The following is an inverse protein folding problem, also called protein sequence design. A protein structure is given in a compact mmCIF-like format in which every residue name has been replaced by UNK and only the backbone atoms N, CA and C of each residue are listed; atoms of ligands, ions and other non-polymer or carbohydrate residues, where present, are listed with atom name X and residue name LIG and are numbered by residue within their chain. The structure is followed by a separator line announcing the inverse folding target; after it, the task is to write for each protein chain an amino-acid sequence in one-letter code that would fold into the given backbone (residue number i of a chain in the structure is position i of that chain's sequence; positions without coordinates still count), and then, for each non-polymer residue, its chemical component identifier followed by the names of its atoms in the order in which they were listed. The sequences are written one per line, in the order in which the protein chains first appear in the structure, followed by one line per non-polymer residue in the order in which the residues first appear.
data_IF_669756100190
#
_entry.id   IF_669756100190
#
_cell.length_a   1.000
_cell.length_b   1.000
_cell.length_c   1.000
_cell.angle_alpha   90.00
_cell.angle_beta   90.00
_cell.angle_gamma   90.00
#
_symmetry.space_group_name_H-M   'P 1'
#
loop_
_entity.id
_entity.type
_entity.pdbx_description
1 polymer ?
#
# COMPACT_ATOMS: atom_id res chain seq x y z
N UNK A 1 7.11 -25.66 6.87
CA UNK A 1 7.61 -24.74 6.57
C UNK A 1 6.56 -22.70 7.29
N UNK A 2 7.46 -22.31 7.98
CA UNK A 2 6.76 -21.79 8.91
C UNK A 2 6.28 -19.94 7.75
N UNK A 3 5.40 -19.67 7.35
CA UNK A 3 5.19 -18.38 6.71
C UNK A 3 5.51 -17.12 7.59
N UNK A 4 6.10 -16.07 7.79
CA UNK A 4 6.05 -14.68 8.60
C UNK A 4 5.33 -14.34 8.51
N UNK A 5 4.32 -14.04 9.71
CA UNK A 5 2.93 -13.09 10.14
C UNK A 5 3.19 -11.95 9.94
N UNK A 6 2.86 -12.02 8.58
CA UNK A 6 3.03 -9.95 8.20
C UNK A 6 1.91 -9.77 8.69
N UNK A 7 1.77 -9.20 9.68
CA UNK A 7 0.77 -7.91 10.60
C UNK A 7 -0.11 -7.86 9.81
N UNK A 8 -1.45 -8.76 10.11
CA UNK A 8 -3.21 -8.56 9.28
C UNK A 8 -3.54 -6.74 8.71
N UNK A 9 -3.04 -6.32 8.26
CA UNK A 9 -3.08 -5.53 7.76
C UNK A 9 -5.13 -5.18 7.33
N UNK A 10 -5.83 -4.93 8.38
CA UNK A 10 -7.27 -5.09 8.32
C UNK A 10 -7.85 -4.37 6.99
N UNK A 11 -8.45 -5.16 6.36
CA UNK A 11 -8.98 -4.85 4.98
C UNK A 11 -8.88 -4.59 3.69
N UNK A 12 -8.24 -5.81 3.32
CA UNK A 12 -7.72 -6.03 1.90
C UNK A 12 -6.58 -7.03 1.46
N UNK A 13 -6.60 -7.47 -0.04
CA UNK A 13 -5.35 -8.31 -0.07
C UNK A 13 -3.76 -8.43 0.79
N UNK A 14 -3.55 -9.08 1.15
CA UNK A 14 -2.26 -8.73 2.08
C UNK A 14 -1.21 -9.88 1.59
N UNK A 15 -1.40 -10.62 0.66
CA UNK A 15 -0.72 -11.47 -0.26
C UNK A 15 -0.88 -11.58 -1.98
N UNK A 16 0.21 -11.91 -2.53
CA UNK A 16 -0.24 -11.56 -4.12
C UNK A 16 -1.17 -12.69 -4.83
N UNK A 17 -1.59 -13.63 -4.02
CA UNK A 17 -2.29 -14.84 -4.42
C UNK A 17 -4.07 -14.01 -3.98
N UNK A 18 -4.34 -13.30 -3.04
CA UNK A 18 -5.33 -11.96 -2.95
C UNK A 18 -4.80 -11.11 -4.09
N UNK A 19 -4.14 -10.28 -4.03
CA UNK A 19 -3.94 -9.10 -4.95
C UNK A 19 -4.59 -9.79 -6.29
N UNK A 20 -4.10 -10.98 -6.90
CA UNK A 20 -4.60 -11.93 -8.49
C UNK A 20 -5.88 -11.73 -8.42
N UNK A 21 -6.76 -11.82 -7.19
CA UNK A 21 -8.23 -11.56 -7.35
C UNK A 21 -8.87 -10.61 -7.31
N UNK A 22 -8.34 -9.21 -7.14
CA UNK A 22 -8.42 -7.53 -7.20
C UNK A 22 -8.65 -7.62 -8.95
N UNK A 23 -9.98 -6.61 -8.85
CA UNK A 23 -10.15 -5.96 -10.00
C UNK A 23 -9.39 -4.79 -9.65
N UNK A 24 -8.74 -4.16 -10.80
CA UNK A 24 -8.34 -2.77 -11.04
C UNK A 24 -9.13 -1.82 -10.65
N UNK A 25 -10.83 -1.76 -10.14
CA UNK A 25 -11.58 -1.26 -9.64
C UNK A 25 -10.73 -1.03 -7.57
N UNK A 26 -11.04 -2.09 -7.59
CA UNK A 26 -10.33 -2.73 -6.25
C UNK A 26 -9.47 -2.03 -5.87
N UNK A 27 -8.04 -2.39 -7.10
CA UNK A 27 -6.64 -1.96 -6.22
C UNK A 27 -7.14 -0.55 -5.97
N UNK A 28 -7.38 0.30 -7.14
CA UNK A 28 -7.81 1.50 -6.94
C UNK A 28 -8.14 2.07 -5.49
N UNK A 29 -9.47 1.35 -5.15
CA UNK A 29 -9.93 1.71 -3.83
C UNK A 29 -8.92 1.63 -2.81
N UNK A 30 -8.34 0.09 -2.74
CA UNK A 30 -7.28 0.49 -1.68
C UNK A 30 -6.10 1.34 -1.99
N UNK A 31 -5.30 1.34 -3.15
CA UNK A 31 -4.20 2.53 -2.89
C UNK A 31 -4.79 3.89 -2.76
N UNK A 32 -6.22 4.52 -3.21
CA UNK A 32 -6.70 5.59 -2.49
C UNK A 32 -6.77 5.25 -1.03
N UNK A 33 -7.34 4.43 -0.23
CA UNK A 33 -7.10 4.15 1.03
C UNK A 33 -5.90 3.75 2.16
N UNK A 34 -4.70 3.57 1.12
CA UNK A 34 -3.39 3.30 1.84
C UNK A 34 -3.01 4.64 1.53
N UNK A 35 -2.92 6.01 0.62
CA UNK A 35 -2.57 7.06 0.42
C UNK A 35 -2.82 7.77 1.75
N UNK A 36 -4.71 7.67 1.68
CA UNK A 36 -5.24 8.48 2.93
C UNK A 36 -4.72 8.35 4.04
N UNK A 37 -4.25 7.08 4.34
CA UNK A 37 -3.52 6.99 5.52
C UNK A 37 -2.50 7.55 5.81
N UNK A 38 -1.94 7.13 4.57
CA UNK A 38 -0.25 7.95 4.55
C UNK A 38 0.07 9.17 4.95
N UNK A 39 -1.07 9.79 4.60
CA UNK A 39 -1.09 11.71 4.36
C UNK A 39 -2.12 11.75 6.28
N UNK A 40 -3.33 10.73 6.65
CA UNK A 40 -3.79 11.40 8.22
C UNK A 40 -3.20 10.99 8.95
N UNK A 41 -2.00 10.04 9.06
CA UNK A 41 -1.57 9.27 10.06
C UNK A 41 -0.36 10.59 10.47
N UNK A 42 -0.34 10.92 12.09
CA UNK A 42 0.63 11.46 12.42
C UNK A 42 1.63 10.05 13.46
N UNK A 43 1.17 9.46 13.36
CA UNK A 43 2.29 8.26 13.75
C UNK A 43 3.56 7.31 12.86
N UNK A 44 4.46 7.80 13.32
CA UNK A 44 5.58 7.66 12.34
C UNK A 44 5.15 5.83 11.76
N UNK A 45 5.20 5.03 12.98
CA UNK A 45 4.85 3.78 12.75
C UNK A 45 3.83 2.94 11.78
N UNK A 46 2.46 3.57 11.98
CA UNK A 46 1.38 3.23 11.43
C UNK A 46 1.61 4.22 9.47
N UNK A 47 2.51 5.35 10.27
CA UNK A 47 2.81 6.26 8.21
C UNK A 47 3.37 5.58 7.69
N UNK A 48 4.77 4.74 8.40
CA UNK A 48 4.89 3.46 7.27
C UNK A 48 4.65 2.60 7.04
N UNK A 49 3.89 1.89 8.15
CA UNK A 49 2.99 0.76 6.99
C UNK A 49 2.28 1.39 6.59
N UNK A 50 1.12 2.14 6.37
CA UNK A 50 0.51 2.88 5.24
C UNK A 50 1.31 3.06 4.25
N UNK A 51 2.53 3.34 4.05
CA UNK A 51 3.64 3.45 2.80
C UNK A 51 3.75 2.36 2.32
N UNK A 52 4.55 1.46 3.10
CA UNK A 52 4.69 -0.11 2.52
C UNK A 52 3.76 -0.66 2.63
N UNK A 53 2.39 -0.03 2.54
CA UNK A 53 0.77 -0.78 1.77
C UNK A 53 0.81 -0.46 0.83
N UNK A 54 0.95 1.08 0.85
CA UNK A 54 0.46 1.93 -0.55
C UNK A 54 1.56 1.09 -1.65
N UNK A 55 2.70 1.36 -1.76
CA UNK A 55 3.43 0.71 -2.39
C UNK A 55 3.52 -0.35 -3.32
N UNK A 56 3.33 -1.44 -2.00
CA UNK A 56 2.89 -2.78 -2.46
C UNK A 56 1.75 -3.06 -3.43
N UNK A 57 0.48 -2.25 -3.20
CA UNK A 57 -0.07 -1.80 -3.63
C UNK A 57 -0.44 -1.52 -5.41
N UNK A 58 0.48 -0.88 -5.27
CA UNK A 58 1.22 0.18 -6.71
C UNK A 58 2.06 -0.88 -7.30
N UNK A 59 2.54 -1.29 -6.81
CA UNK A 59 3.42 -2.82 -7.82
C UNK A 59 2.81 -3.79 -8.16
N UNK A 60 1.66 -3.99 -7.49
CA UNK A 60 1.07 -5.32 -7.70
C UNK A 60 -0.03 -4.71 -8.86
N UNK A 61 -0.42 -3.88 -8.61
CA UNK A 61 -1.12 -2.55 -9.89
C UNK A 61 -0.79 -3.00 -11.14
N UNK A 62 1.09 -2.46 -11.46
CA UNK A 62 1.62 -2.58 -12.11
C UNK A 62 1.54 -3.76 -13.15
N UNK A 63 2.20 -5.10 -11.75
CA UNK A 63 2.24 -6.35 -12.32
C UNK A 63 0.96 -7.11 -12.77
N UNK A 64 0.01 -6.54 -12.54
CA UNK A 64 -1.34 -7.54 -13.17
C UNK A 64 -2.37 -6.59 -14.02
N UNK A 65 -2.11 -5.32 -14.25
CA UNK A 65 -2.42 -4.29 -14.95
C UNK A 65 -1.92 -3.68 -15.98
N UNK A 66 -0.46 -3.50 -16.13
CA UNK A 66 0.68 -3.02 -16.68
C UNK A 66 0.40 -1.16 -16.13
N UNK A 67 -0.46 -1.20 -15.14
CA UNK A 67 -0.53 0.54 -14.93
C UNK A 67 0.73 0.65 -14.58
N UNK A 68 1.52 1.86 -14.59
CA UNK A 68 3.06 2.22 -14.19
C UNK A 68 2.38 2.83 -12.41
N UNK A 69 3.07 2.34 -11.53
CA UNK A 69 3.57 2.95 -10.30
C UNK A 69 4.04 4.15 -10.14
N UNK A 70 3.07 4.81 -9.58
CA UNK A 70 4.10 6.55 -9.18
C UNK A 70 5.56 5.97 -8.18
N UNK A 71 6.61 6.86 -9.21
CA UNK A 71 7.92 6.43 -7.73
C UNK A 71 7.32 7.49 -6.68
N UNK A 72 7.52 7.09 -5.59
CA UNK A 72 7.17 7.27 -4.09
C UNK A 72 8.41 7.09 -3.32
N UNK A 73 9.19 8.18 -3.23
CA UNK A 73 9.60 8.29 -1.54
C UNK A 73 9.13 8.45 -0.28
N UNK A 74 9.40 7.53 0.63
CA UNK A 74 9.42 7.61 2.01
C UNK A 74 10.17 8.85 2.61
N UNK A 75 9.56 10.32 2.13
CA UNK A 75 10.38 11.33 2.58
C UNK A 75 9.78 11.19 4.15
N UNK A 76 11.08 11.62 5.15
CA UNK A 76 11.03 11.87 6.32
C UNK A 76 10.35 12.98 6.62
N UNK A 77 9.28 13.84 6.87
CA UNK A 77 8.26 15.10 7.28
C UNK A 77 8.98 16.27 6.13
N UNK A 78 8.31 15.99 5.21
CA UNK A 78 8.25 17.76 4.46
C UNK A 78 8.30 18.50 5.35
N UNK A 79 8.89 19.08 6.58
CA UNK A 79 9.08 19.64 7.25
C UNK A 79 8.37 21.23 6.15
N UNK A 80 7.04 21.61 6.91
CA UNK A 80 6.58 22.74 6.18
C UNK A 80 7.68 23.89 6.23
N UNK A 81 7.94 24.78 5.44
CA UNK A 81 8.05 26.03 5.49
C UNK A 81 6.71 26.46 6.04
#
# INVERSE_FOLDING_TARGET
MAEPRRGRLKGGANTEAEAEKLSLSEFNLLIAGAAWRFDSVTNSNLRKNAFKRLVWLETQRERLHGIEAPERKLAARQSGD
#
